data_IF_075261236073
#
_entry.id   IF_075261236073
#
_cell.length_a   1.000
_cell.length_b   1.000
_cell.length_c   1.000
_cell.angle_alpha   90.00
_cell.angle_beta   90.00
_cell.angle_gamma   90.00
#
_symmetry.space_group_name_H-M   'P 1'
#
loop_
_entity.id
_entity.type
_entity.pdbx_description
1 polymer ?
#
# COMPACT_ATOMS: atom_id res chain seq x y z
N UNK A 1 0.29 -23.82 -22.73
CA UNK A 1 0.69 -25.04 -21.80
C UNK A 1 0.23 -26.39 -22.60
N UNK A 2 1.56 -27.13 -22.73
CA UNK A 2 1.77 -28.14 -23.60
C UNK A 2 1.13 -29.25 -22.75
N UNK A 3 0.25 -30.05 -24.09
CA UNK A 3 -0.23 -31.10 -23.23
C UNK A 3 -1.45 -31.17 -22.24
N UNK A 4 -1.92 -29.78 -21.44
CA UNK A 4 -3.07 -29.59 -20.78
C UNK A 4 -4.47 -29.83 -21.34
N UNK A 5 -5.19 -30.89 -21.39
CA UNK A 5 -7.01 -30.54 -22.12
C UNK A 5 -7.72 -29.44 -21.46
N UNK A 6 -7.65 -28.92 -20.46
CA UNK A 6 -8.46 -27.66 -20.28
C UNK A 6 -8.12 -26.43 -19.47
N UNK A 7 -7.54 -25.06 -20.09
CA UNK A 7 -6.70 -24.19 -19.73
C UNK A 7 -7.92 -23.19 -19.18
N UNK A 8 -8.47 -23.33 -17.92
CA UNK A 8 -9.32 -22.27 -17.59
C UNK A 8 -8.79 -21.80 -16.41
N UNK A 9 -9.37 -19.97 -16.29
CA UNK A 9 -8.98 -19.76 -15.22
C UNK A 9 -9.39 -20.03 -13.80
N UNK A 10 -8.95 -20.63 -12.81
CA UNK A 10 -9.22 -21.35 -11.53
C UNK A 10 -9.99 -19.53 -10.62
N UNK A 11 -9.50 -18.70 -10.54
CA UNK A 11 -9.30 -17.93 -9.58
C UNK A 11 -10.44 -16.38 -9.96
N UNK A 12 -9.80 -16.05 -11.13
CA UNK A 12 -10.60 -14.81 -12.16
C UNK A 12 -12.09 -15.26 -12.69
N UNK A 13 -12.86 -14.64 -12.51
CA UNK A 13 -14.25 -14.42 -13.56
C UNK A 13 -14.02 -14.43 -14.53
N UNK A 14 -14.84 -14.93 -14.87
CA UNK A 14 -14.86 -15.61 -16.75
C UNK A 14 -15.36 -14.02 -17.71
N UNK A 15 -14.91 -13.32 -17.48
CA UNK A 15 -15.36 -12.32 -18.06
C UNK A 15 -14.13 -11.34 -17.92
N UNK A 16 -13.10 -11.70 -17.05
CA UNK A 16 -11.90 -10.76 -16.65
C UNK A 16 -11.06 -11.23 -17.65
N UNK A 17 -10.15 -9.55 -18.11
CA UNK A 17 -9.85 -9.89 -19.68
C UNK A 17 -8.21 -9.27 -18.95
N UNK A 18 -7.72 -9.99 -18.95
CA UNK A 18 -6.05 -10.20 -19.00
C UNK A 18 -5.49 -10.80 -17.85
N UNK A 19 -4.35 -10.49 -17.38
CA UNK A 19 -3.39 -11.04 -16.16
C UNK A 19 -2.88 -10.07 -15.15
N UNK A 20 -3.63 -10.23 -13.42
CA UNK A 20 -3.10 -9.33 -13.15
C UNK A 20 -1.75 -9.22 -12.41
N UNK A 21 -1.27 -10.43 -12.19
CA UNK A 21 -0.10 -10.35 -11.90
C UNK A 21 0.98 -9.83 -12.57
N UNK A 22 1.09 -9.70 -13.92
CA UNK A 22 1.99 -9.40 -14.79
C UNK A 22 2.74 -7.90 -15.05
N UNK A 23 3.61 -7.88 -14.60
CA UNK A 23 4.12 -6.20 -14.26
C UNK A 23 3.87 -4.95 -15.30
N UNK A 24 3.45 -5.57 -16.63
CA UNK A 24 2.47 -4.20 -17.66
C UNK A 24 1.33 -4.21 -17.03
N UNK A 25 0.36 -5.30 -16.25
CA UNK A 25 -0.62 -4.77 -15.74
C UNK A 25 -1.36 -3.25 -15.21
N UNK A 26 -2.18 -2.79 -15.28
CA UNK A 26 -2.35 -1.08 -14.73
C UNK A 26 -2.81 -1.58 -13.78
N UNK A 27 -2.30 -1.21 -12.57
CA UNK A 27 -2.99 -1.68 -11.38
C UNK A 27 -3.47 0.11 -10.95
N UNK A 28 -4.60 0.13 -10.80
CA UNK A 28 -5.42 1.19 -11.09
C UNK A 28 -5.32 1.30 -8.68
N UNK A 29 -4.69 0.67 -7.94
CA UNK A 29 -4.56 0.86 -6.48
C UNK A 29 -3.10 1.56 -6.54
N UNK A 30 -2.57 2.38 -7.70
CA UNK A 30 -1.09 3.15 -7.29
C UNK A 30 -2.03 4.25 -6.84
N UNK A 31 -3.04 4.64 -6.84
CA UNK A 31 -3.82 6.16 -6.59
C UNK A 31 -3.81 5.88 -4.90
N UNK A 32 -2.91 6.04 -4.18
CA UNK A 32 -2.97 6.86 -2.93
C UNK A 32 -4.24 7.94 -2.61
N UNK A 33 -5.24 7.28 -2.48
CA UNK A 33 -6.49 8.01 -2.01
C UNK A 33 -5.52 8.65 -0.30
N UNK A 34 -5.38 10.25 -0.67
CA UNK A 34 -4.91 11.21 0.59
C UNK A 34 -6.05 10.22 1.67
N UNK A 35 -5.31 10.07 3.05
CA UNK A 35 -6.32 9.56 4.13
C UNK A 35 -6.95 10.52 4.41
N UNK A 36 -8.44 10.49 4.77
CA UNK A 36 -9.19 11.62 4.18
C UNK A 36 -9.43 11.87 6.70
N UNK A 37 -8.64 12.60 6.74
CA UNK A 37 -8.43 13.33 8.06
C UNK A 37 -7.26 14.16 8.23
N UNK A 38 -7.05 14.79 9.51
CA UNK A 38 -5.97 15.79 9.61
C UNK A 38 -5.49 13.91 10.63
N UNK A 39 -4.53 13.63 9.67
CA UNK A 39 -3.55 12.72 10.78
C UNK A 39 -3.14 13.46 12.25
N UNK A 40 -4.23 13.31 13.12
CA UNK A 40 -3.15 13.76 14.06
C UNK A 40 -1.91 13.12 14.67
N UNK A 41 -0.77 13.83 14.48
CA UNK A 41 0.22 13.05 15.15
C UNK A 41 0.37 13.70 16.74
N UNK A 42 -0.07 12.92 17.32
CA UNK A 42 0.55 13.42 18.70
C UNK A 42 2.08 13.05 18.86
N UNK A 43 2.72 14.28 19.27
CA UNK A 43 4.20 14.93 19.45
C UNK A 43 4.63 13.20 20.42
N UNK A 44 5.88 12.56 20.14
CA UNK A 44 6.40 11.61 20.82
C UNK A 44 6.69 12.41 22.27
N UNK A 45 6.14 11.64 23.52
CA UNK A 45 6.51 12.27 24.71
C UNK A 45 8.05 12.09 25.36
N UNK A 46 8.63 12.70 25.16
CA UNK A 46 10.38 12.71 25.21
C UNK A 46 11.29 13.73 25.05
N UNK A 47 10.53 14.56 24.28
CA UNK A 47 11.28 16.22 23.88
C UNK A 47 11.66 17.10 25.09
N UNK A 48 10.35 16.86 26.05
CA UNK A 48 10.70 18.08 27.28
C UNK A 48 12.05 17.41 28.44
N UNK A 49 13.49 17.55 28.67
CA UNK A 49 14.21 17.52 29.49
C UNK A 49 15.45 17.78 28.90
N UNK A 50 15.82 18.89 28.41
CA UNK A 50 17.25 19.59 28.66
C UNK A 50 17.16 21.08 28.20
N UNK A 51 16.70 22.25 28.39
CA UNK A 51 16.69 23.49 28.60
C UNK A 51 16.75 23.57 30.14
N UNK A 52 17.77 23.89 31.11
CA UNK A 52 17.98 24.92 32.15
C UNK A 52 19.02 24.27 33.20
N UNK A 53 20.54 24.49 32.38
CA UNK A 53 21.61 24.47 32.52
C UNK A 53 21.73 25.96 33.42
N UNK A 54 21.47 26.61 34.19
CA UNK A 54 22.57 27.37 35.03
C UNK A 54 23.70 28.56 34.39
N UNK A 55 23.57 29.55 33.97
CA UNK A 55 24.69 30.32 34.44
C UNK A 55 25.59 30.38 35.43
N UNK A 56 26.89 30.29 34.88
CA UNK A 56 27.93 30.52 36.36
C UNK A 56 29.39 30.76 34.99
#
# INVERSE_FOLDING_TARGET
>A
FNGHPDLRNMYLPTDFEGHPLRKDFPLLARIVKPWPGIVDVEPLPGDDDEEEGEAS
#
